data_IF_982694415025
#
_entry.id   IF_982694415025
#
_cell.length_a   1.000
_cell.length_b   1.000
_cell.length_c   1.000
_cell.angle_alpha   90.00
_cell.angle_beta   90.00
_cell.angle_gamma   90.00
#
_symmetry.space_group_name_H-M   'P 1'
#
loop_
_entity.id
_entity.type
_entity.pdbx_description
1 polymer ?
#
# COMPACT_ATOMS: atom_id res chain seq x y z
N UNK A 1 -9.68 16.43 10.08
CA UNK A 1 -8.12 16.09 9.86
C UNK A 1 -7.56 16.40 9.12
N UNK A 2 -6.48 16.93 9.03
CA UNK A 2 -5.62 17.55 8.10
C UNK A 2 -5.03 15.74 7.25
N UNK A 3 -5.40 15.54 6.67
CA UNK A 3 -4.12 14.78 5.31
C UNK A 3 -3.07 15.28 5.25
N UNK A 4 -2.35 14.67 6.13
CA UNK A 4 -1.01 15.08 5.52
C UNK A 4 -0.53 13.90 4.78
N UNK A 5 -0.33 14.31 3.38
CA UNK A 5 0.10 13.35 2.15
C UNK A 5 1.32 14.04 2.40
N UNK A 6 2.14 12.92 3.22
CA UNK A 6 3.64 12.61 3.08
C UNK A 6 4.37 13.15 1.65
N UNK A 7 5.39 13.81 1.35
CA UNK A 7 5.57 14.03 0.15
C UNK A 7 5.96 12.73 -0.54
N UNK A 8 5.61 12.08 -1.54
CA UNK A 8 6.31 11.10 -3.10
C UNK A 8 8.37 10.80 -2.42
N UNK A 9 8.44 10.59 -1.87
CA UNK A 9 9.93 9.79 -1.76
C UNK A 9 9.96 9.70 -3.55
N UNK A 10 11.22 9.82 -4.07
CA UNK A 10 11.67 10.10 -5.47
C UNK A 10 12.22 8.72 -5.91
N UNK A 11 12.44 8.43 -7.17
CA UNK A 11 13.34 7.45 -7.47
C UNK A 11 13.91 6.38 -6.71
N UNK A 12 15.25 6.59 -6.05
CA UNK A 12 16.11 5.47 -5.43
C UNK A 12 15.23 5.38 -4.19
N UNK A 13 15.07 6.61 -3.38
CA UNK A 13 14.55 6.09 -1.92
C UNK A 13 13.03 5.50 -2.18
N UNK A 14 12.17 5.73 -2.83
CA UNK A 14 10.81 4.76 -3.06
C UNK A 14 11.02 3.24 -3.58
N UNK A 15 12.17 2.63 -4.06
CA UNK A 15 12.65 1.91 -4.51
C UNK A 15 13.29 0.94 -2.83
N UNK A 16 14.14 1.75 -2.41
CA UNK A 16 14.54 1.53 -0.96
C UNK A 16 13.46 1.15 0.04
N UNK A 17 12.42 2.11 -0.19
CA UNK A 17 11.62 2.06 1.46
C UNK A 17 10.38 0.91 0.86
N UNK A 18 10.37 0.73 -0.86
CA UNK A 18 9.23 -0.56 -1.38
C UNK A 18 9.78 -1.91 -0.25
N UNK A 19 11.12 -1.88 -0.73
CA UNK A 19 12.10 -3.11 -0.59
C UNK A 19 12.18 -3.40 0.87
N UNK A 20 12.38 -2.45 1.60
CA UNK A 20 12.24 -2.61 3.72
C UNK A 20 10.76 -2.79 3.72
N UNK A 21 9.01 -2.24 2.85
CA UNK A 21 8.06 -2.62 3.52
C UNK A 21 7.56 -3.86 2.83
N UNK A 22 8.30 -4.62 1.46
CA UNK A 22 8.21 -6.00 1.25
C UNK A 22 9.08 -7.00 1.79
N UNK A 23 10.00 -6.56 2.85
CA UNK A 23 10.69 -7.37 3.63
C UNK A 23 9.54 -7.84 4.95
N UNK A 24 9.36 -6.60 5.29
CA UNK A 24 7.83 -6.31 7.01
C UNK A 24 7.03 -7.52 6.51
N UNK A 25 6.57 -7.28 5.11
CA UNK A 25 5.19 -8.04 4.78
C UNK A 25 5.64 -9.57 4.35
N UNK A 26 6.83 -10.07 3.86
CA UNK A 26 7.26 -11.04 3.80
C UNK A 26 7.49 -11.88 5.39
N UNK A 27 8.04 -10.98 6.13
CA UNK A 27 7.83 -11.63 7.52
C UNK A 27 6.47 -12.13 8.45
N UNK A 28 5.77 -11.46 7.56
CA UNK A 28 4.34 -11.79 8.22
C UNK A 28 3.25 -10.49 8.52
N UNK A 29 3.81 -9.16 8.41
CA UNK A 29 2.86 -8.18 8.52
C UNK A 29 2.01 -7.63 7.92
N UNK A 30 0.82 -6.82 7.74
CA UNK A 30 -0.09 -6.86 7.43
C UNK A 30 0.10 -5.32 6.52
N UNK A 31 -0.48 -5.06 5.35
CA UNK A 31 -0.38 -3.43 4.70
C UNK A 31 -0.71 -2.97 5.51
N UNK A 32 -2.04 -3.26 6.48
CA UNK A 32 -2.50 -2.24 7.48
C UNK A 32 -1.26 -1.90 8.80
N UNK A 33 -0.54 -3.07 8.87
CA UNK A 33 0.48 -2.76 10.01
C UNK A 33 1.67 -1.87 9.53
N UNK A 34 1.64 -2.26 8.60
CA UNK A 34 3.02 -1.76 7.73
C UNK A 34 2.33 0.15 7.50
N UNK A 35 1.41 0.49 7.31
CA UNK A 35 0.28 1.71 7.09
C UNK A 35 0.61 2.52 8.55
N UNK A 36 -0.02 2.04 9.91
CA UNK A 36 0.33 2.26 10.90
C UNK A 36 2.02 2.63 11.56
N UNK A 37 2.89 1.56 11.40
CA UNK A 37 4.13 1.52 11.67
C UNK A 37 4.70 3.20 10.92
N UNK A 38 4.54 3.18 9.38
CA UNK A 38 4.90 4.17 8.46
C UNK A 38 4.63 5.53 8.30
N UNK A 39 2.94 5.31 9.07
CA UNK A 39 2.32 6.73 9.11
C UNK A 39 2.23 6.89 7.75
N UNK A 40 2.09 6.06 7.06
CA UNK A 40 1.32 6.29 5.29
C UNK A 40 -0.24 5.43 5.13
N UNK A 41 -1.10 6.16 4.20
CA UNK A 41 -1.79 5.65 3.79
C UNK A 41 -2.23 3.88 3.52
N UNK A 42 -2.88 3.37 3.53
CA UNK A 42 -2.66 1.81 3.13
C UNK A 42 -2.88 1.47 1.90
N UNK A 43 -3.21 2.82 1.00
CA UNK A 43 -3.18 3.06 -0.57
C UNK A 43 -1.73 3.05 -1.09
N UNK A 44 -0.94 4.12 -0.39
CA UNK A 44 0.44 4.35 -0.78
C UNK A 44 0.68 3.10 -0.13
N UNK A 45 0.90 2.63 0.91
CA UNK A 45 1.48 1.45 1.14
C UNK A 45 1.76 0.26 0.05
N UNK A 46 0.25 -0.23 -0.39
CA UNK A 46 0.12 -0.81 -1.65
C UNK A 46 0.87 -1.05 -2.63
N UNK A 47 0.56 0.86 -3.11
CA UNK A 47 1.46 1.69 -4.45
C UNK A 47 2.92 1.06 -4.26
N UNK A 48 3.74 1.10 -2.91
CA UNK A 48 5.12 0.80 -2.98
C UNK A 48 5.29 -0.83 -2.91
N UNK A 49 4.42 -1.23 -2.47
CA UNK A 49 4.45 -3.00 -2.75
C UNK A 49 4.53 -3.55 -4.14
N UNK A 50 3.67 -2.62 -5.23
CA UNK A 50 3.54 -2.77 -6.35
C UNK A 50 4.52 -2.31 -7.11
N UNK A 51 5.25 -1.40 -6.73
CA UNK A 51 6.36 -0.78 -7.13
C UNK A 51 7.49 -1.93 -7.64
N UNK A 52 7.61 -2.51 -6.24
CA UNK A 52 8.79 -3.73 -5.91
C UNK A 52 8.21 -5.43 -6.74
N UNK A 53 7.44 -5.22 -7.60
CA UNK A 53 6.52 -6.68 -7.43
C UNK A 53 6.27 -7.62 -7.05
N UNK A 54 5.49 -7.09 -5.54
CA UNK A 54 5.47 -7.70 -4.39
C UNK A 54 4.20 -8.59 -4.76
N UNK A 55 3.81 -10.01 -4.42
CA UNK A 55 3.17 -10.95 -5.05
C UNK A 55 2.42 -10.46 -3.25
N UNK A 56 1.40 -9.50 -3.78
CA UNK A 56 0.03 -9.85 -2.84
C UNK A 56 -0.46 -10.27 -2.44
N UNK A 57 -0.54 -11.48 -1.40
CA UNK A 57 -1.45 -11.77 -0.93
C UNK A 57 -3.32 -11.53 -1.63
N UNK A 58 -3.64 -12.25 -2.68
CA UNK A 58 -4.83 -11.98 -3.07
C UNK A 58 -6.07 -12.10 -1.65
N UNK A 59 -6.64 -10.99 -1.26
CA UNK A 59 -7.02 -10.33 -0.13
C UNK A 59 -8.48 -10.76 -1.13
N UNK A 60 -9.78 -11.67 -0.35
CA UNK A 60 -10.52 -11.95 -0.39
C UNK A 60 -11.24 -11.10 -1.02
N UNK A 61 -11.74 -11.03 -2.89
CA UNK A 61 -12.57 -9.72 -3.33
C UNK A 61 -13.23 -9.07 -2.35
N UNK A 62 -13.19 -8.04 -1.88
CA UNK A 62 -14.15 -6.84 -1.67
C UNK A 62 -14.99 -6.99 -2.87
N UNK A 63 -16.32 -7.69 -2.31
CA UNK A 63 -17.28 -7.40 -4.03
C UNK A 63 -17.25 -6.19 -4.76
N UNK A 64 -16.89 -6.20 -5.94
CA UNK A 64 -17.46 -5.36 -7.03
C UNK A 64 -18.42 -3.99 -6.48
N UNK A 65 -18.54 -3.07 -6.30
CA UNK A 65 -19.42 -1.93 -6.02
C UNK A 65 -20.09 -2.13 -7.41
N UNK A 66 -21.67 -2.31 -7.44
CA UNK A 66 -22.33 -2.30 -8.47
C UNK A 66 -22.20 -0.66 -8.48
N UNK A 67 -21.68 -0.16 -9.89
CA UNK A 67 -21.66 1.00 -10.60
C UNK A 67 -23.40 1.37 -10.62
N UNK A 68 -23.91 2.23 -10.28
CA UNK A 68 -25.35 2.36 -10.64
C UNK A 68 -25.44 2.77 -11.46
N UNK A 69 -26.13 2.50 -12.63
CA UNK A 69 -26.49 2.57 -13.66
C UNK A 69 -27.66 4.12 -13.50
N UNK A 70 -26.98 5.43 -13.66
CA UNK A 70 -27.57 6.34 -13.71
C UNK A 70 -28.43 6.52 -14.76
N UNK A 71 -29.86 6.61 -14.35
CA UNK A 71 -31.16 6.51 -15.13
C UNK A 71 -31.12 7.75 -15.57
#
# INVERSE_FOLDING_TARGET
>A
MISTRQPRKRGQERLAFAERLRADYYAGSSIRNLADRTGYSYGTVRNYLLAVHTKLRKRGSGRPRPKGDIQ
#
